data_IF_028499030352
#
_entry.id   IF_028499030352
#
_cell.length_a   1.000
_cell.length_b   1.000
_cell.length_c   1.000
_cell.angle_alpha   90.00
_cell.angle_beta   90.00
_cell.angle_gamma   90.00
#
_symmetry.space_group_name_H-M   'P 1'
#
loop_
_entity.id
_entity.type
_entity.pdbx_description
1 polymer ?
#
# COMPACT_ATOMS: atom_id res chain seq x y z
N UNK A 1 -14.02 19.64 9.17
CA UNK A 1 -14.68 18.26 8.67
C UNK A 1 -13.22 18.67 7.60
N UNK A 2 -12.94 17.32 7.73
CA UNK A 2 -11.10 16.52 7.06
C UNK A 2 -11.96 16.13 5.80
N UNK A 3 -11.95 16.53 5.13
CA UNK A 3 -12.09 15.92 3.48
C UNK A 3 -10.89 15.08 3.24
N UNK A 4 -11.18 13.93 3.39
CA UNK A 4 -10.21 12.64 2.84
C UNK A 4 -9.88 12.84 1.12
N UNK A 5 -8.49 13.33 1.44
CA UNK A 5 -8.06 13.53 -0.06
C UNK A 5 -7.57 11.95 -0.24
N UNK A 6 -8.22 11.44 -1.28
CA UNK A 6 -8.43 10.72 -1.85
C UNK A 6 -6.70 11.00 -2.10
N UNK A 7 -5.47 10.27 -2.28
CA UNK A 7 -4.68 10.00 -2.60
C UNK A 7 -4.52 9.20 -4.28
N UNK A 8 -4.58 10.08 -5.13
CA UNK A 8 -4.69 9.79 -6.36
C UNK A 8 -3.61 8.56 -7.07
N UNK A 9 -3.67 7.63 -7.28
CA UNK A 9 -2.76 6.69 -7.34
C UNK A 9 -2.49 7.51 -8.33
N UNK A 10 -1.36 7.52 -8.71
CA UNK A 10 -0.20 8.31 -9.66
C UNK A 10 -0.01 7.03 -10.90
N UNK A 11 -0.37 6.34 -11.13
CA UNK A 11 -0.82 5.49 -12.52
C UNK A 11 0.28 4.19 -12.38
N UNK A 12 -1.14 3.09 -11.39
CA UNK A 12 -0.97 1.86 -11.84
C UNK A 12 -1.43 1.17 -13.65
N UNK A 13 -0.26 0.79 -14.69
CA UNK A 13 -1.56 -0.39 -14.67
C UNK A 13 -0.29 -1.51 -13.75
N UNK A 14 -0.81 -2.12 -12.86
CA UNK A 14 -0.74 -3.54 -12.91
C UNK A 14 -1.46 -3.71 -13.88
N UNK A 15 -1.22 -5.09 -14.83
CA UNK A 15 -1.74 -5.84 -16.48
C UNK A 15 -3.11 -5.91 -15.79
N UNK A 16 -4.14 -4.66 -15.91
CA UNK A 16 -5.31 -5.62 -16.16
C UNK A 16 -5.33 -5.30 -18.11
N UNK A 17 -4.94 -6.38 -18.57
CA UNK A 17 -5.73 -6.61 -19.96
C UNK A 17 -6.75 -5.92 -20.09
N UNK A 18 -6.91 -5.16 -21.00
CA UNK A 18 -8.05 -4.86 -21.62
C UNK A 18 -8.30 -6.19 -22.11
N UNK A 19 -9.36 -7.12 -22.37
CA UNK A 19 -9.44 -8.13 -22.75
C UNK A 19 -9.55 -7.82 -24.66
N UNK A 20 -9.58 -6.34 -25.21
CA UNK A 20 -9.73 -5.91 -26.37
C UNK A 20 -8.58 -5.35 -27.09
N UNK A 21 -7.18 -5.41 -26.66
CA UNK A 21 -5.99 -4.85 -26.85
C UNK A 21 -5.28 -6.51 -27.12
N UNK A 22 -4.82 -6.66 -28.37
CA UNK A 22 -4.11 -7.63 -28.68
C UNK A 22 -2.53 -7.10 -28.98
N UNK A 23 -1.47 -7.17 -28.04
CA UNK A 23 -0.60 -7.18 -27.52
C UNK A 23 0.35 -8.41 -28.14
N UNK A 24 1.37 -7.50 -28.71
CA UNK A 24 2.52 -8.77 -29.01
C UNK A 24 2.95 -10.02 -28.59
N UNK A 25 2.65 -11.35 -28.77
CA UNK A 25 2.98 -12.07 -27.80
C UNK A 25 3.91 -12.04 -27.04
N UNK A 26 5.43 -11.55 -27.22
CA UNK A 26 6.86 -11.62 -26.99
C UNK A 26 6.86 -10.36 -25.75
N UNK A 27 5.50 -9.55 -25.20
CA UNK A 27 5.72 -9.32 -24.31
C UNK A 27 4.82 -9.30 -22.82
N UNK A 28 3.82 -10.68 -23.81
CA UNK A 28 3.13 -11.33 -22.95
C UNK A 28 3.14 -12.05 -21.50
N UNK A 29 4.69 -12.27 -21.91
CA UNK A 29 5.52 -14.10 -21.63
C UNK A 29 6.44 -13.79 -21.24
N UNK A 30 6.96 -14.00 -19.65
CA UNK A 30 8.29 -13.95 -19.48
C UNK A 30 9.91 -14.03 -20.38
N UNK A 31 10.56 -13.61 -20.63
CA UNK A 31 11.61 -13.97 -21.56
C UNK A 31 12.44 -15.29 -20.69
N UNK A 32 12.10 -16.16 -20.26
CA UNK A 32 12.47 -17.11 -19.38
C UNK A 32 14.05 -18.01 -20.37
N UNK A 33 14.04 -17.78 -21.57
CA UNK A 33 14.97 -18.01 -22.35
C UNK A 33 16.34 -17.22 -22.71
N UNK A 34 16.33 -15.92 -22.19
CA UNK A 34 16.85 -14.80 -21.87
C UNK A 34 18.15 -15.09 -20.54
N UNK A 35 19.48 -15.80 -20.31
CA UNK A 35 19.96 -16.22 -19.28
C UNK A 35 20.31 -14.61 -18.35
N UNK A 36 20.23 -13.43 -18.94
CA UNK A 36 20.73 -11.96 -18.48
C UNK A 36 18.86 -12.13 -17.52
N UNK A 37 18.01 -12.00 -18.26
CA UNK A 37 16.85 -12.00 -17.40
C UNK A 37 16.03 -12.98 -16.19
N UNK A 38 16.58 -14.24 -16.63
CA UNK A 38 16.41 -15.32 -15.55
C UNK A 38 17.34 -14.91 -14.35
N UNK A 39 18.63 -14.76 -14.27
CA UNK A 39 19.55 -14.25 -12.97
C UNK A 39 18.92 -12.70 -12.51
N UNK A 40 18.19 -11.98 -13.64
CA UNK A 40 17.81 -11.07 -13.11
C UNK A 40 16.39 -11.27 -12.17
N UNK A 41 15.76 -12.06 -12.44
CA UNK A 41 14.39 -12.57 -11.86
C UNK A 41 14.46 -12.99 -10.17
N UNK A 42 16.03 -13.54 -10.34
CA UNK A 42 16.29 -14.59 -9.40
C UNK A 42 16.87 -13.18 -8.23
N UNK A 43 17.45 -12.17 -8.73
CA UNK A 43 18.51 -11.60 -8.01
C UNK A 43 17.63 -10.56 -7.68
N UNK A 44 16.45 -9.68 -8.26
CA UNK A 44 15.39 -9.01 -7.62
C UNK A 44 14.56 -9.15 -6.51
N UNK A 45 14.53 -10.55 -5.97
CA UNK A 45 14.36 -10.57 -4.93
C UNK A 45 14.97 -10.84 -3.80
N UNK A 46 16.23 -10.30 -3.89
CA UNK A 46 17.43 -10.44 -2.63
C UNK A 46 17.67 -9.37 -2.41
N UNK A 47 16.74 -7.81 -3.42
CA UNK A 47 16.83 -6.23 -2.93
C UNK A 47 16.88 -5.44 -1.87
N UNK A 48 17.23 -5.11 -1.34
CA UNK A 48 17.27 -4.03 -0.04
C UNK A 48 16.92 -2.93 -0.33
N UNK A 49 16.25 -2.18 0.73
CA UNK A 49 16.12 -0.78 0.28
C UNK A 49 17.46 0.04 0.26
N UNK A 50 18.82 0.06 0.90
CA UNK A 50 19.99 0.05 0.92
C UNK A 50 20.60 -0.13 -0.62
N UNK A 51 20.21 -1.10 -1.31
CA UNK A 51 20.98 -1.36 -2.66
C UNK A 51 20.57 -0.17 -3.93
N UNK A 52 18.86 0.92 -3.26
CA UNK A 52 18.74 1.85 -4.20
C UNK A 52 19.53 3.41 -4.03
N UNK A 53 19.42 3.67 -4.90
CA UNK A 53 19.41 4.86 -5.20
C UNK A 53 18.83 6.52 -4.80
N UNK A 54 17.94 6.05 -3.74
CA UNK A 54 16.86 6.69 -3.43
C UNK A 54 17.66 7.23 -1.84
N UNK A 55 16.63 8.29 -1.44
CA UNK A 55 17.02 9.20 -0.13
C UNK A 55 17.25 8.27 1.10
N UNK A 56 18.43 7.51 1.67
CA UNK A 56 18.65 6.90 2.75
C UNK A 56 17.88 7.47 4.10
N UNK A 57 17.97 8.66 4.12
CA UNK A 57 17.76 9.23 5.96
C UNK A 57 16.05 9.74 6.18
N UNK A 58 15.72 8.41 5.83
CA UNK A 58 13.80 8.62 5.29
C UNK A 58 13.61 8.41 7.04
N UNK A 59 14.67 8.18 7.68
CA UNK A 59 14.55 8.85 9.36
C UNK A 59 14.29 10.45 10.04
N UNK A 60 14.37 11.30 9.49
CA UNK A 60 14.46 12.39 9.03
C UNK A 60 13.58 13.20 8.44
N UNK A 61 12.27 12.48 8.24
CA UNK A 61 11.07 13.09 7.38
C UNK A 61 9.80 11.89 7.85
N UNK A 62 8.72 12.84 8.05
CA UNK A 62 7.36 12.20 8.44
C UNK A 62 7.53 10.99 6.79
N UNK A 63 6.61 10.32 6.74
CA UNK A 63 6.38 9.17 5.34
C UNK A 63 5.84 10.04 4.25
N UNK A 64 4.83 10.63 4.66
CA UNK A 64 4.46 11.79 3.38
C UNK A 64 5.26 12.37 2.58
N UNK A 65 6.01 13.54 3.81
CA UNK A 65 7.23 14.28 3.21
C UNK A 65 8.31 13.70 2.59
N UNK A 66 8.59 12.28 2.68
CA UNK A 66 9.22 11.31 2.33
C UNK A 66 8.97 11.00 0.74
N UNK A 67 7.72 10.58 0.99
CA UNK A 67 6.52 10.08 -0.75
C UNK A 67 6.90 10.95 -1.42
N UNK A 68 6.46 12.45 -0.87
CA UNK A 68 6.91 13.48 -2.25
C UNK A 68 8.01 13.98 -2.20
N UNK A 69 9.04 13.87 -1.61
CA UNK A 69 10.63 13.96 -2.24
C UNK A 69 10.64 12.95 -2.92
N UNK A 70 10.23 11.55 -2.60
CA UNK A 70 10.59 10.68 -3.77
C UNK A 70 10.22 10.67 -5.16
N UNK A 71 8.67 10.85 -5.14
CA UNK A 71 8.00 11.48 -6.45
C UNK A 71 8.45 12.55 -7.44
N UNK A 72 8.96 13.53 -6.87
CA UNK A 72 9.90 15.01 -7.06
C UNK A 72 11.37 14.66 -7.58
N UNK A 73 11.76 13.49 -7.07
CA UNK A 73 13.05 12.98 -7.47
C UNK A 73 13.27 12.72 -9.30
N UNK A 74 13.65 13.89 -10.26
CA UNK A 74 14.15 13.61 -11.39
C UNK A 74 15.60 12.49 -11.07
N UNK A 75 15.15 10.98 -11.53
CA UNK A 75 16.37 10.46 -11.64
C UNK A 75 16.76 10.63 -13.27
N UNK A 76 17.70 10.97 -13.55
CA UNK A 76 18.31 11.08 -14.71
C UNK A 76 18.85 9.74 -15.66
N UNK A 77 18.87 8.65 -15.06
CA UNK A 77 19.32 7.62 -15.79
C UNK A 77 18.51 6.36 -15.14
N UNK A 78 18.34 5.53 -15.51
CA UNK A 78 16.58 4.27 -15.36
C UNK A 78 17.90 3.54 -14.26
N UNK A 79 19.09 3.76 -14.08
CA UNK A 79 19.39 2.30 -12.76
C UNK A 79 19.31 3.22 -11.07
N UNK A 80 18.25 2.67 -10.85
CA UNK A 80 17.79 3.00 -9.33
C UNK A 80 18.73 2.26 -8.26
N UNK A 81 19.24 0.93 -9.50
CA UNK A 81 20.24 0.11 -8.42
C UNK A 81 21.32 1.49 -8.22
N UNK A 82 22.11 0.80 -7.01
CA UNK A 82 23.80 1.51 -6.82
C UNK A 82 24.18 0.87 -7.71
N UNK A 83 25.51 1.07 -8.06
CA UNK A 83 26.51 0.45 -8.89
C UNK A 83 27.32 -0.74 -7.81
N UNK A 84 27.03 -0.50 -6.86
CA UNK A 84 27.34 -1.60 -5.18
C UNK A 84 26.75 -2.34 -4.99
N UNK A 85 25.79 -2.45 -4.96
CA UNK A 85 25.05 -3.40 -4.71
C UNK A 85 25.28 -4.59 -5.43
N UNK A 86 24.87 -6.12 -4.31
CA UNK A 86 25.50 -7.25 -4.80
C UNK A 86 24.51 -7.68 -6.04
N UNK A 87 23.55 -7.26 -6.60
CA UNK A 87 22.70 -7.90 -7.68
C UNK A 87 23.44 -7.45 -8.90
N UNK A 88 24.63 -6.43 -9.09
CA UNK A 88 25.07 -6.19 -10.19
C UNK A 88 26.81 -7.65 -10.62
N UNK A 89 26.92 -7.89 -9.06
CA UNK A 89 28.36 -8.98 -9.19
C UNK A 89 27.77 -10.04 -9.64
N UNK A 90 25.79 -10.27 -9.85
CA UNK A 90 25.52 -11.40 -11.03
C UNK A 90 24.92 -11.24 -12.02
N UNK A 91 24.12 -9.95 -12.05
CA UNK A 91 23.58 -9.78 -13.29
C UNK A 91 24.77 -9.04 -14.34
N UNK A 92 24.70 -9.40 -15.51
CA UNK A 92 26.06 -8.22 -16.61
C UNK A 92 25.29 -7.29 -16.56
N UNK A 93 25.49 -6.09 -16.31
CA UNK A 93 25.03 -4.75 -16.02
C UNK A 93 24.92 -4.17 -18.01
N UNK A 94 25.93 -4.84 -18.31
CA UNK A 94 26.23 -3.93 -19.84
C UNK A 94 24.77 -4.73 -20.38
N UNK A 95 24.72 -6.08 -20.72
CA UNK A 95 23.99 -7.03 -21.50
C UNK A 95 22.46 -6.08 -20.71
N UNK A 96 22.51 -5.77 -19.60
CA UNK A 96 20.56 -5.97 -18.64
C UNK A 96 20.75 -4.52 -19.01
N UNK A 97 21.14 -3.29 -19.06
CA UNK A 97 20.92 -1.86 -19.73
C UNK A 97 21.09 -2.09 -20.97
N UNK A 98 20.91 -2.79 -21.98
CA UNK A 98 21.01 -3.15 -23.35
C UNK A 98 19.03 -3.22 -23.06
N UNK A 99 18.74 -4.49 -22.49
CA UNK A 99 17.74 -5.18 -22.97
C UNK A 99 16.19 -4.71 -22.38
N UNK A 100 16.89 -4.03 -20.50
CA UNK A 100 15.97 -4.38 -19.57
C UNK A 100 15.89 -2.83 -18.69
N UNK A 101 15.23 -2.62 -17.91
CA UNK A 101 15.22 -1.60 -16.97
C UNK A 101 14.21 -2.07 -15.92
N UNK A 102 14.62 -1.03 -15.10
CA UNK A 102 14.19 -1.59 -13.44
C UNK A 102 13.03 0.25 -13.42
N UNK A 103 11.99 -0.22 -12.75
CA UNK A 103 10.94 1.10 -12.78
C UNK A 103 10.75 0.66 -11.43
N UNK A 104 10.58 1.43 -10.31
CA UNK A 104 9.98 1.54 -8.80
C UNK A 104 9.13 2.07 -8.24
N UNK A 105 7.82 1.85 -7.74
CA UNK A 105 6.70 2.47 -7.65
C UNK A 105 6.70 1.99 -6.23
N UNK A 106 6.10 3.33 -5.65
CA UNK A 106 6.21 3.64 -3.75
C UNK A 106 4.59 4.28 -3.63
N UNK A 107 4.10 3.45 -2.49
CA UNK A 107 2.92 3.27 -1.57
C UNK A 107 3.05 3.72 -0.16
N UNK A 108 2.04 4.58 -0.14
CA UNK A 108 2.01 4.81 1.81
C UNK A 108 1.06 4.10 1.74
N UNK A 109 1.66 2.38 2.92
CA UNK A 109 0.77 2.02 3.31
C UNK A 109 -0.28 2.27 4.29
N UNK A 110 0.11 2.86 5.64
CA UNK A 110 -0.36 3.05 6.20
C UNK A 110 0.67 4.43 7.35
N UNK A 111 0.32 4.79 8.89
CA UNK A 111 1.15 6.00 9.21
C UNK A 111 2.56 5.61 9.40
N UNK A 112 2.95 4.73 9.37
CA UNK A 112 4.05 4.42 9.77
C UNK A 112 5.20 3.50 8.62
N UNK A 113 4.31 2.81 7.50
CA UNK A 113 5.25 2.33 6.08
C UNK A 113 4.48 2.43 5.02
N UNK A 114 5.63 2.24 4.30
CA UNK A 114 6.13 2.61 2.88
C UNK A 114 6.37 1.35 2.29
N UNK A 115 6.02 1.10 0.96
CA UNK A 115 6.15 0.05 0.07
C UNK A 115 6.72 0.42 -1.05
N UNK A 116 7.87 -0.21 -1.72
CA UNK A 116 8.51 0.07 -2.91
C UNK A 116 8.09 -1.49 -3.66
N UNK A 117 7.50 -1.14 -4.88
CA UNK A 117 7.47 -2.05 -5.71
C UNK A 117 8.67 -2.16 -6.72
N UNK A 118 9.05 -3.10 -6.66
CA UNK A 118 10.57 -2.84 -7.95
C UNK A 118 9.74 -3.75 -9.38
N UNK A 119 10.03 -3.39 -10.72
CA UNK A 119 9.93 -4.30 -11.50
C UNK A 119 11.19 -4.05 -12.64
N UNK A 120 11.00 -5.40 -13.15
CA UNK A 120 12.08 -5.87 -13.94
C UNK A 120 10.98 -5.46 -15.46
N UNK A 121 11.22 -4.42 -16.71
CA UNK A 121 10.34 -3.80 -17.88
C UNK A 121 11.55 -4.28 -18.79
N UNK A 122 11.12 -4.51 -20.12
CA UNK A 122 11.54 -3.98 -21.16
C UNK A 122 12.34 -2.96 -21.78
N UNK A 123 13.36 -2.14 -22.22
CA UNK A 123 14.23 -1.53 -22.16
C UNK A 123 13.61 -0.24 -23.19
N UNK A 124 13.23 -0.79 -24.06
CA UNK A 124 12.77 -0.03 -25.44
C UNK A 124 11.46 0.48 -24.96
N UNK A 125 10.55 -0.16 -24.06
CA UNK A 125 9.27 0.05 -23.68
C UNK A 125 8.63 -0.14 -22.63
N UNK A 126 9.51 0.63 -21.42
CA UNK A 126 8.87 0.82 -19.90
C UNK A 126 7.81 1.43 -19.61
N UNK A 127 7.14 2.38 -20.82
CA UNK A 127 6.45 2.90 -20.87
C UNK A 127 5.73 2.93 -22.73
N UNK A 128 4.28 2.64 -22.96
CA UNK A 128 3.71 2.09 -23.96
C UNK A 128 2.50 3.38 -23.85
N UNK A 129 2.42 4.51 -24.53
CA UNK A 129 1.27 4.97 -24.85
C UNK A 129 0.06 4.36 -26.06
N UNK A 130 -1.30 3.52 -25.55
CA UNK A 130 -1.90 3.01 -26.82
C UNK A 130 -3.05 3.79 -26.45
N UNK A 131 -3.89 4.32 -27.26
CA UNK A 131 -5.08 5.01 -27.07
C UNK A 131 -5.36 6.13 -25.61
N UNK A 132 -3.90 6.66 -25.88
CA UNK A 132 -3.96 7.74 -24.83
C UNK A 132 -3.46 7.87 -23.41
N UNK A 133 -3.43 6.14 -23.58
CA UNK A 133 -3.47 5.63 -21.69
C UNK A 133 -1.63 4.75 -21.66
N UNK A 134 -0.99 5.22 -20.62
CA UNK A 134 0.53 4.48 -20.41
C UNK A 134 0.18 3.59 -20.16
N UNK A 135 0.91 2.45 -20.54
CA UNK A 135 0.99 0.62 -20.31
C UNK A 135 2.57 0.66 -19.79
N UNK A 136 2.83 -0.13 -18.65
CA UNK A 136 4.07 -0.83 -18.34
C UNK A 136 4.13 -2.18 -18.80
N UNK A 137 4.68 -3.07 -19.19
CA UNK A 137 5.41 -4.35 -19.12
C UNK A 137 5.85 -4.68 -18.20
N UNK A 138 5.78 -5.53 -17.10
CA UNK A 138 6.58 -5.99 -16.17
C UNK A 138 6.10 -7.41 -16.13
N UNK A 139 7.86 -7.71 -16.43
CA UNK A 139 8.17 -9.10 -16.79
C UNK A 139 8.52 -9.99 -15.11
N UNK A 140 9.19 -8.93 -14.05
CA UNK A 140 9.08 -9.24 -12.49
C UNK A 140 9.02 -8.21 -11.69
N UNK A 141 8.69 -8.73 -10.21
CA UNK A 141 8.56 -7.81 -9.22
C UNK A 141 8.98 -7.99 -8.09
N UNK A 142 9.35 -7.12 -7.10
CA UNK A 142 9.87 -7.37 -5.53
C UNK A 142 9.20 -6.43 -4.62
N UNK A 143 8.89 -6.56 -3.87
CA UNK A 143 8.26 -5.49 -2.80
C UNK A 143 9.23 -5.85 -1.77
N UNK A 144 9.44 -4.16 -1.18
CA UNK A 144 10.09 -3.77 0.01
C UNK A 144 9.11 -3.16 0.58
N UNK A 145 8.76 -3.76 2.20
CA UNK A 145 8.68 -2.54 2.97
C UNK A 145 9.47 -2.09 3.51
N UNK A 146 9.21 -0.51 3.98
CA UNK A 146 10.21 0.43 4.63
C UNK A 146 9.59 0.92 5.58
N UNK A 147 10.09 0.89 6.90
CA UNK A 147 9.74 1.37 8.16
C UNK A 147 10.81 2.45 8.67
N UNK A 148 10.83 2.88 10.19
CA UNK A 148 11.74 3.76 10.28
C UNK A 148 11.75 5.60 10.31
N UNK A 149 10.80 5.88 9.74
CA UNK A 149 10.53 7.49 9.79
C UNK A 149 10.01 8.23 10.79
N UNK A 150 10.45 9.61 10.59
CA UNK A 150 10.18 10.36 11.64
C UNK A 150 9.07 9.97 12.59
N UNK A 151 9.54 10.00 13.97
CA UNK A 151 9.00 9.74 15.19
C UNK A 151 7.59 8.70 15.11
N UNK A 152 8.29 7.76 14.35
CA UNK A 152 7.34 6.23 14.38
C UNK A 152 7.12 6.29 16.13
N UNK A 153 8.02 6.26 16.81
CA UNK A 153 7.41 5.71 18.06
C UNK A 153 6.61 6.20 18.44
N UNK A 154 6.36 7.59 18.75
CA UNK A 154 5.20 8.62 18.78
C UNK A 154 3.82 8.10 18.14
N UNK A 155 4.23 8.32 16.87
CA UNK A 155 3.00 7.54 15.90
C UNK A 155 2.30 6.43 16.46
N UNK A 156 3.49 5.05 16.12
CA UNK A 156 2.91 4.33 17.20
C UNK A 156 1.96 3.99 18.73
N UNK A 157 2.52 4.42 19.58
CA UNK A 157 1.82 5.11 20.39
C UNK A 157 0.49 5.66 20.63
N UNK A 158 0.43 6.43 19.67
CA UNK A 158 -1.03 7.34 19.32
C UNK A 158 -2.18 6.24 18.96
N UNK A 159 -1.46 5.60 17.69
CA UNK A 159 -2.10 4.80 17.31
C UNK A 159 -2.76 3.37 18.17
N UNK A 160 -1.79 2.88 18.98
CA UNK A 160 -2.17 1.79 20.54
C UNK A 160 -3.04 2.64 21.56
N UNK A 161 -2.80 3.69 21.68
CA UNK A 161 -4.29 4.61 22.39
C UNK A 161 -5.25 5.11 21.53
N UNK A 162 -5.36 5.18 20.49
CA UNK A 162 -6.78 5.15 19.73
C UNK A 162 -7.39 3.81 19.60
N UNK A 163 -6.53 2.50 19.43
CA UNK A 163 -7.04 1.38 19.31
C UNK A 163 -7.99 0.96 20.31
N UNK A 164 -7.11 1.53 21.97
CA UNK A 164 -7.52 1.12 23.22
C UNK A 164 -8.90 2.03 23.31
N UNK A 165 -8.93 3.07 22.91
CA UNK A 165 -10.02 4.01 22.86
C UNK A 165 -11.19 3.30 21.92
N UNK A 166 -11.18 2.73 20.86
CA UNK A 166 -12.06 2.48 20.00
C UNK A 166 -12.63 0.83 20.69
N UNK A 167 -11.80 0.01 21.53
CA UNK A 167 -11.96 -1.10 21.80
C UNK A 167 -13.10 -0.75 22.85
N UNK A 168 -12.21 0.29 23.80
CA UNK A 168 -13.98 0.54 24.85
C UNK A 168 -14.67 1.15 24.64
N UNK A 169 -14.92 2.11 23.69
CA UNK A 169 -16.04 2.58 22.94
C UNK A 169 -16.97 1.35 22.43
N UNK A 170 -16.46 0.25 21.73
CA UNK A 170 -16.97 -0.78 20.89
C UNK A 170 -17.79 -1.47 21.80
N UNK A 171 -16.80 -1.74 22.96
CA UNK A 171 -17.95 -2.69 24.02
C UNK A 171 -18.73 -1.73 24.91
N UNK A 172 -18.47 -0.48 25.22
CA UNK A 172 -19.32 0.38 26.18
C UNK A 172 -20.79 0.86 25.52
N UNK A 173 -20.58 1.04 23.93
CA UNK A 173 -21.77 0.94 23.62
C UNK A 173 -22.95 0.36 23.55
N UNK A 174 -22.73 -0.60 23.19
CA UNK A 174 -23.98 -2.19 23.10
C UNK A 174 -24.38 -2.24 24.57
N UNK A 175 -23.40 -2.51 25.66
CA UNK A 175 -23.88 -2.36 27.18
C UNK A 175 -24.69 -1.23 26.98
N UNK A 176 -24.63 0.07 27.06
CA UNK A 176 -25.41 1.32 27.17
C UNK A 176 -26.94 0.77 26.60
N UNK A 177 -26.51 0.43 25.17
CA UNK A 177 -27.90 0.14 24.55
C UNK A 177 -28.64 -0.77 25.46
N UNK A 178 -28.46 -2.21 25.11
CA UNK A 178 -28.96 -3.10 26.00
C UNK A 178 -29.22 -2.86 27.11
N UNK A 179 -28.38 -2.13 27.99
CA UNK A 179 -28.93 -1.74 29.30
C UNK A 179 -30.38 -0.84 29.46
N UNK A 180 -30.58 0.01 28.50
CA UNK A 180 -31.77 1.25 28.02
C UNK A 180 -32.71 0.16 27.80
N UNK A 181 -32.45 -1.14 26.97
CA UNK A 181 -33.74 -1.84 26.52
C UNK A 181 -34.53 -2.82 28.05
N UNK A 182 -33.50 -3.02 28.41
CA UNK A 182 -33.57 -3.69 29.55
C UNK A 182 -34.62 -2.45 30.86
N UNK A 183 -34.19 -1.31 30.75
CA UNK A 183 -34.84 -0.08 31.83
C UNK A 183 -36.17 0.26 31.24
N UNK A 184 -36.33 0.17 29.99
CA UNK A 184 -37.50 0.08 29.17
C UNK A 184 -38.63 -0.66 29.60
N UNK A 185 -38.04 -1.70 29.15
CA UNK A 185 -38.71 -3.13 29.54
C UNK A 185 -39.30 -2.98 31.19
N UNK A 186 -38.96 -2.70 32.15
CA UNK A 186 -38.70 -2.94 33.52
C UNK A 186 -40.05 -1.47 33.44
N UNK A 187 -39.49 -0.02 33.16
CA UNK A 187 -40.56 0.65 33.48
C UNK A 187 -42.05 0.16 32.79
N UNK A 188 -41.90 -0.18 31.58
CA UNK A 188 -43.21 -0.67 30.98
C UNK A 188 -44.12 -1.76 31.63
N UNK A 189 -43.42 -2.58 32.01
CA UNK A 189 -43.93 -3.68 32.68
C UNK A 189 -44.48 -3.32 34.23
N UNK A 190 -43.75 -2.11 34.65
CA UNK A 190 -44.21 -2.01 35.66
C UNK A 190 -45.50 -0.48 35.56
N UNK A 191 -45.68 0.20 34.87
CA UNK A 191 -47.11 0.49 34.57
C UNK A 191 -47.92 0.08 33.64
N UNK A 192 -47.97 -1.35 33.17
CA UNK A 192 -48.79 -2.13 33.03
C UNK A 192 -50.01 -2.45 34.31
N UNK A 193 -48.19 -3.24 35.37
CA UNK A 193 -49.32 -3.22 36.77
C UNK A 193 -50.11 -2.44 37.13
N UNK A 194 -49.69 -1.42 37.50
CA UNK A 194 -50.40 0.02 37.46
C UNK A 194 -51.71 0.15 37.00
N UNK A 195 -51.93 0.19 35.66
CA UNK A 195 -53.47 0.32 35.14
C UNK A 195 -53.89 -1.02 35.06
N UNK A 196 -53.40 -1.80 35.48
CA UNK A 196 -53.94 -3.53 35.67
C UNK A 196 -54.77 -2.88 37.42
N UNK A 197 -54.45 -2.51 37.99
CA UNK A 197 -54.82 -2.42 39.45
C UNK A 197 -55.86 -1.25 39.90
N UNK A 198 -55.73 -0.41 38.44
CA UNK A 198 -56.73 0.87 38.35
C UNK A 198 -58.16 0.70 37.91
N UNK A 199 -58.49 -0.98 38.40
CA UNK A 199 -59.97 -1.16 37.36
C UNK A 199 -60.36 -2.23 38.60
N UNK A 200 -59.85 -2.29 39.81
CA UNK A 200 -60.78 -3.20 40.61
C UNK A 200 -60.83 -2.10 41.92
N UNK A 201 -62.37 -2.54 42.44
CA UNK A 201 -63.10 -1.56 43.41
C UNK A 201 -63.86 -0.63 42.79
N UNK A 202 -65.00 -0.19 42.44
CA UNK A 202 -65.96 -0.54 43.87
C UNK A 202 -67.57 -0.79 43.13
N UNK A 203 -67.98 -2.19 43.37
CA UNK A 203 -69.40 -2.10 43.19
C UNK A 203 -70.28 -1.28 44.64
#
# INVERSE_FOLDING_TARGET
>A
MLSPLISVPVALPIISASCNVKLPEKYLTKPMDDPTFKIADEEIKNLKFEDFEIPQEKDKYFIRDYHQKFLNQKLIDSTWIKPTSFFWTKVDKVDFKKKYTIVIFSYVLDDLKMRFEIFITPKDKAKHNFEGKDYYFIYSSHKIDVNGFKDEAKIKAKLEKRAKIYKIVQWTVPSIIIFSIILYVIIKAIMRKKKGMGNVSHY
#
